data_IF_748635618935
#
_entry.id   IF_748635618935
#
_cell.length_a   1.000
_cell.length_b   1.000
_cell.length_c   1.000
_cell.angle_alpha   90.00
_cell.angle_beta   90.00
_cell.angle_gamma   90.00
#
_symmetry.space_group_name_H-M   'P 1'
#
loop_
_entity.id
_entity.type
_entity.pdbx_description
1 polymer ?
#
# COMPACT_ATOMS: atom_id res chain seq x y z
N UNK A 1 2.71 5.95 -14.86
CA UNK A 1 2.93 4.68 -13.48
C UNK A 1 4.21 4.04 -13.79
N UNK A 2 5.12 4.04 -12.17
CA UNK A 2 5.92 3.60 -12.20
C UNK A 2 6.31 2.14 -12.27
N UNK A 3 7.19 1.34 -12.43
CA UNK A 3 7.43 0.18 -13.26
C UNK A 3 7.43 -0.51 -11.59
N UNK A 4 7.48 0.17 -10.38
CA UNK A 4 7.69 -0.23 -9.30
C UNK A 4 6.32 -0.19 -8.51
N UNK A 5 5.43 0.39 -8.93
CA UNK A 5 3.73 0.42 -8.81
C UNK A 5 2.98 -1.01 -9.46
N UNK A 6 3.44 -1.05 -10.93
CA UNK A 6 3.11 -1.88 -11.46
C UNK A 6 3.14 -3.46 -11.18
N UNK A 7 4.43 -3.80 -10.68
CA UNK A 7 5.12 -4.31 -9.78
C UNK A 7 4.45 -5.01 -8.88
N UNK A 8 4.27 -4.10 -8.35
CA UNK A 8 3.07 -4.40 -6.79
C UNK A 8 1.96 -4.42 -7.24
N UNK A 9 0.83 -4.23 -7.87
CA UNK A 9 -0.01 -4.40 -8.42
C UNK A 9 -0.36 -5.49 -8.41
N UNK A 10 1.08 -6.20 -9.75
CA UNK A 10 0.83 -8.18 -10.32
C UNK A 10 1.25 -8.72 -9.13
N UNK A 11 1.76 -8.47 -8.39
CA UNK A 11 2.08 -9.45 -7.03
C UNK A 11 0.50 -9.13 -6.24
N UNK A 12 -0.15 -7.92 -5.99
CA UNK A 12 -1.24 -8.11 -5.55
C UNK A 12 -2.55 -9.03 -6.29
N UNK A 13 -2.20 -9.09 -7.59
CA UNK A 13 -3.51 -10.12 -8.43
C UNK A 13 -2.64 -11.24 -8.10
N UNK A 14 -2.11 -11.64 -8.09
CA UNK A 14 -1.53 -13.15 -7.53
C UNK A 14 -1.39 -13.65 -6.02
N UNK A 15 -2.18 -12.35 -5.22
CA UNK A 15 -2.18 -12.65 -3.51
C UNK A 15 -0.83 -12.40 -3.00
N UNK A 16 -0.09 -12.63 -3.66
CA UNK A 16 1.68 -12.12 -3.19
C UNK A 16 2.07 -10.99 -2.27
N UNK A 17 0.82 -11.26 -1.13
CA UNK A 17 0.56 -9.53 -0.65
C UNK A 17 1.85 -9.60 0.26
N UNK A 18 2.40 -10.40 0.69
CA UNK A 18 4.25 -9.62 1.46
C UNK A 18 4.92 -8.88 0.20
N UNK A 19 4.95 -9.33 -0.76
CA UNK A 19 6.02 -8.71 -2.20
C UNK A 19 5.59 -7.47 -2.20
N UNK A 20 4.30 -7.65 -2.88
CA UNK A 20 3.27 -6.12 -2.86
C UNK A 20 3.76 -4.74 -1.79
N UNK A 21 3.44 -5.72 -0.91
CA UNK A 21 4.01 -4.81 0.50
C UNK A 21 5.29 -4.16 0.88
N UNK A 22 6.23 -5.12 0.58
CA UNK A 22 7.27 -4.10 0.46
C UNK A 22 7.55 -3.07 -0.43
N UNK A 23 7.12 -3.14 -1.81
CA UNK A 23 7.35 -2.37 -2.52
C UNK A 23 6.38 -0.95 -2.63
N UNK A 24 5.11 -1.39 -1.83
CA UNK A 24 4.34 -0.28 -1.50
C UNK A 24 4.89 0.46 -0.38
N UNK A 25 5.65 0.12 1.01
CA UNK A 25 6.36 0.69 1.81
C UNK A 25 7.43 1.70 1.16
N UNK A 26 8.16 0.79 -0.04
CA UNK A 26 9.20 2.09 -0.22
C UNK A 26 8.68 3.29 -0.70
N UNK A 27 7.68 3.01 -1.85
CA UNK A 27 7.22 3.83 -2.71
C UNK A 27 6.06 4.24 -1.77
N UNK A 28 5.60 4.17 -0.90
CA UNK A 28 4.99 4.91 0.11
C UNK A 28 6.17 5.84 0.72
N UNK A 29 7.74 5.78 0.56
CA UNK A 29 8.64 6.74 1.77
C UNK A 29 8.72 8.16 0.30
N UNK A 30 8.58 7.97 -0.60
CA UNK A 30 8.61 8.99 -1.97
C UNK A 30 6.97 9.59 -1.97
N UNK A 31 6.11 9.29 -1.19
CA UNK A 31 4.44 10.03 -0.87
C UNK A 31 3.52 9.35 -2.62
N UNK A 32 4.41 8.60 -2.99
CA UNK A 32 3.35 7.43 -4.09
C UNK A 32 1.66 7.50 -3.44
N UNK A 33 1.04 8.33 -4.29
CA UNK A 33 -0.72 8.15 -4.12
C UNK A 33 -1.15 6.41 -4.14
N UNK A 34 -0.66 5.79 -5.14
CA UNK A 34 -1.13 4.61 -5.56
C UNK A 34 -0.58 3.61 -4.01
N UNK A 35 0.74 3.49 -3.59
CA UNK A 35 1.14 2.68 -3.03
C UNK A 35 0.56 3.02 -1.05
N UNK A 36 0.59 4.48 -1.01
CA UNK A 36 -0.21 4.79 0.17
C UNK A 36 -1.58 4.59 0.62
N UNK A 37 -2.24 4.68 -1.02
CA UNK A 37 -3.69 3.77 -0.69
C UNK A 37 -3.49 2.53 -0.94
N UNK A 38 -2.99 1.77 -1.46
CA UNK A 38 -2.86 0.36 -1.38
C UNK A 38 -2.02 -0.53 -0.14
N UNK A 39 -1.23 0.31 0.53
CA UNK A 39 -1.08 0.12 2.20
C UNK A 39 -2.05 -0.06 3.20
N UNK A 40 -3.08 1.19 2.77
CA UNK A 40 -4.11 1.47 3.96
C UNK A 40 -5.23 0.34 3.10
N UNK A 41 -5.67 -0.10 2.25
CA UNK A 41 -6.15 -1.40 1.78
C UNK A 41 -5.67 -2.97 2.50
N UNK A 42 -4.39 -2.80 2.68
CA UNK A 42 -3.81 -4.12 2.88
C UNK A 42 -4.02 -4.23 4.84
N UNK A 43 -4.05 -2.72 5.20
CA UNK A 43 -4.01 -2.85 6.53
C UNK A 43 -5.70 -3.05 6.90
N UNK A 44 -6.52 -2.94 6.25
CA UNK A 44 -8.01 -2.72 6.04
C UNK A 44 -8.71 -4.22 5.86
N UNK A 45 -8.03 -4.81 5.09
CA UNK A 45 -8.55 -6.36 5.07
C UNK A 45 -7.65 -7.35 5.74
N UNK A 46 -6.41 -6.59 6.35
CA UNK A 46 -5.39 -7.46 7.08
C UNK A 46 -4.47 -9.03 5.77
N UNK A 47 -4.41 -8.50 4.96
CA UNK A 47 -3.63 -8.93 4.03
C UNK A 47 -2.20 -8.95 3.84
N UNK A 48 -1.66 -10.37 4.53
CA UNK A 48 -0.49 -10.65 4.96
C UNK A 48 -0.09 -9.83 6.53
N UNK A 49 -0.58 -8.31 6.45
CA UNK A 49 -0.74 -7.95 7.67
C UNK A 49 -1.47 -8.32 8.41
N UNK A 50 -1.81 -7.58 10.36
CA UNK A 50 -3.25 -7.66 10.92
C UNK A 50 -3.96 -7.02 10.33
N UNK A 51 -5.31 -6.99 10.46
CA UNK A 51 -5.95 -6.35 10.09
C UNK A 51 -5.79 -5.03 11.23
N UNK A 52 -5.81 -3.75 11.01
CA UNK A 52 -5.75 -2.35 11.58
C UNK A 52 -6.43 -0.86 10.87
N UNK A 53 -7.60 -1.13 11.60
CA UNK A 53 -7.86 0.19 10.84
C UNK A 53 -7.66 1.39 11.52
N UNK A 54 -7.02 1.71 12.54
CA UNK A 54 -6.48 2.35 12.84
C UNK A 54 -5.15 3.06 11.62
N UNK A 55 -4.10 1.86 11.60
CA UNK A 55 -3.00 2.10 10.54
C UNK A 55 -3.18 2.35 9.48
N UNK A 56 -4.83 1.83 9.01
CA UNK A 56 -5.14 1.74 7.70
C UNK A 56 -5.72 3.23 7.40
N UNK A 57 -6.54 4.15 8.31
CA UNK A 57 -6.80 5.69 8.40
C UNK A 57 -5.25 6.55 8.23
N UNK A 58 -4.52 6.25 9.00
CA UNK A 58 -3.31 6.80 8.64
C UNK A 58 -2.06 6.34 7.68
N UNK A 59 -2.71 5.84 6.91
CA UNK A 59 -2.09 5.88 5.21
C UNK A 59 -3.05 7.09 4.55
N UNK A 60 -4.60 6.49 5.01
CA UNK A 60 -5.28 7.74 4.06
C UNK A 60 -5.20 9.09 4.60
N UNK A 61 -4.56 9.24 6.20
CA UNK A 61 -4.61 10.76 6.18
C UNK A 61 -3.43 11.01 5.26
N UNK A 62 -1.92 10.36 5.55
CA UNK A 62 -0.91 10.61 4.86
C UNK A 62 -1.48 10.77 2.81
N UNK A 63 -2.34 9.97 2.45
CA UNK A 63 -2.57 10.38 1.20
C UNK A 63 -2.80 11.72 0.97
N UNK A 64 -3.95 12.48 1.83
CA UNK A 64 -4.72 13.55 2.05
C UNK A 64 -3.74 14.60 1.82
N UNK A 65 -2.71 14.53 2.70
CA UNK A 65 -1.83 15.11 3.23
C UNK A 65 -0.33 15.92 1.58
N UNK A 66 -0.48 14.88 0.73
CA UNK A 66 0.30 15.04 -0.15
C UNK A 66 -0.60 15.93 -1.88
N UNK A 67 -1.86 15.70 -1.47
CA UNK A 67 -2.88 16.21 -2.63
C UNK A 67 -3.14 17.94 -2.34
#
# INVERSE_FOLDING_TARGET
MDIGVNLALLYMLDKEYKNAYKIYQILSTINDHVALTALGNLYRNGFYVTKDLNKALDYQKAFNMVI
#
